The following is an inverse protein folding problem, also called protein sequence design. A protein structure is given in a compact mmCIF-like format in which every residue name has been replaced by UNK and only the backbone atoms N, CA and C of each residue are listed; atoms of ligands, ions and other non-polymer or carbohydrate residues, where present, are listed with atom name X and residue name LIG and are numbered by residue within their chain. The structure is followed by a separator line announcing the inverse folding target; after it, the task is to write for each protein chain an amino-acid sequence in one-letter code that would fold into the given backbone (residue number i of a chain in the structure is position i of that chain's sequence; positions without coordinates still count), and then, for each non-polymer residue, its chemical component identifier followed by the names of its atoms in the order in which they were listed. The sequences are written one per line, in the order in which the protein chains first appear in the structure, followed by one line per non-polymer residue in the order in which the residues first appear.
data_IF_246340435531
#
_entry.id   IF_246340435531
#
_cell.length_a   1.000
_cell.length_b   1.000
_cell.length_c   1.000
_cell.angle_alpha   90.00
_cell.angle_beta   90.00
_cell.angle_gamma   90.00
#
_symmetry.space_group_name_H-M   'P 1'
#
loop_
_entity.id
_entity.type
_entity.pdbx_description
1 polymer ?
#
# COMPACT_ATOMS: atom_id res chain seq x y z
N UNK A 1 28.63 -19.95 12.41
CA UNK A 1 27.76 -20.15 10.93
C UNK A 1 27.12 -18.67 10.88
N UNK A 2 26.87 -17.87 10.08
CA UNK A 2 26.55 -16.91 9.59
C UNK A 2 24.90 -17.33 9.48
N UNK A 3 23.77 -17.23 10.17
CA UNK A 3 22.40 -17.64 10.06
C UNK A 3 21.77 -16.24 9.57
N UNK A 4 22.09 -16.61 7.53
CA UNK A 4 21.22 -15.51 6.51
C UNK A 4 19.76 -15.94 6.90
N UNK A 5 19.66 -15.14 7.17
CA UNK A 5 17.34 -14.81 6.72
C UNK A 5 17.22 -15.32 5.43
N UNK A 6 15.84 -15.84 5.51
CA UNK A 6 14.96 -16.41 4.14
C UNK A 6 15.09 -15.16 3.06
N UNK A 7 14.86 -13.69 3.54
CA UNK A 7 14.94 -12.65 2.61
C UNK A 7 16.12 -11.78 2.47
N UNK A 8 17.12 -12.09 3.37
CA UNK A 8 18.48 -11.90 3.33
C UNK A 8 18.78 -11.90 1.95
N UNK A 9 18.86 -11.08 0.97
CA UNK A 9 19.78 -11.19 -0.26
C UNK A 9 21.36 -9.93 -0.47
N UNK A 10 21.68 -9.91 0.95
CA UNK A 10 23.13 -9.51 1.05
C UNK A 10 23.88 -10.49 -0.14
N UNK A 11 25.35 -10.21 -0.09
CA UNK A 11 26.42 -10.94 -0.75
C UNK A 11 26.98 -11.57 0.66
N UNK A 12 27.53 -12.83 -0.58
CA UNK A 12 28.16 -14.32 0.78
C UNK A 12 29.07 -13.31 0.70
N UNK A 13 30.03 -13.33 2.19
CA UNK A 13 31.35 -13.14 2.12
C UNK A 13 31.90 -14.63 1.80
N UNK A 14 32.90 -13.61 1.55
CA UNK A 14 34.29 -15.29 0.71
C UNK A 14 35.28 -15.02 1.20
N UNK A 15 35.21 -14.53 2.80
CA UNK A 15 36.75 -14.13 3.58
C UNK A 15 36.90 -16.31 4.22
N UNK A 16 35.90 -16.84 3.96
CA UNK A 16 36.80 -18.29 4.47
C UNK A 16 36.16 -19.57 3.37
N UNK A 17 36.09 -19.11 2.27
CA UNK A 17 36.03 -20.19 1.14
C UNK A 17 36.58 -20.66 0.52
N UNK A 18 36.62 -22.17 -0.14
CA UNK A 18 37.98 -22.54 -0.93
C UNK A 18 38.25 -21.94 -2.36
N UNK A 19 39.38 -21.99 -2.34
CA UNK A 19 39.00 -21.61 -4.18
C UNK A 19 38.11 -22.39 -4.96
N UNK A 20 37.75 -23.72 -4.57
CA UNK A 20 37.23 -24.16 -5.81
C UNK A 20 35.64 -23.82 -5.72
N UNK A 21 35.11 -23.01 -4.37
CA UNK A 21 33.99 -22.90 -3.95
C UNK A 21 33.90 -20.75 -4.73
N UNK A 22 34.31 -20.47 -4.92
CA UNK A 22 34.75 -19.11 -5.58
C UNK A 22 33.45 -18.71 -6.65
N UNK A 23 33.58 -19.32 -7.70
CA UNK A 23 32.57 -19.42 -9.13
C UNK A 23 31.26 -19.37 -8.69
N UNK A 24 31.00 -20.25 -7.32
CA UNK A 24 29.40 -20.44 -7.32
C UNK A 24 28.94 -19.46 -6.11
N UNK A 25 29.82 -18.96 -5.36
CA UNK A 25 29.64 -18.11 -4.56
C UNK A 25 29.91 -16.70 -5.64
N UNK A 26 30.20 -16.29 -6.41
CA UNK A 26 30.10 -15.56 -7.70
C UNK A 26 28.83 -15.11 -8.02
N UNK A 27 28.38 -16.26 -8.62
CA UNK A 27 27.41 -16.95 -9.16
C UNK A 27 26.27 -16.78 -8.14
N UNK A 28 25.76 -16.70 -6.93
CA UNK A 28 25.13 -16.85 -5.81
C UNK A 28 24.75 -15.27 -5.97
N UNK A 29 26.04 -14.85 -6.01
CA UNK A 29 25.78 -13.08 -5.50
C UNK A 29 25.41 -12.39 -6.91
N UNK A 30 25.72 -12.86 -8.17
CA UNK A 30 24.91 -12.34 -9.61
C UNK A 30 23.08 -12.74 -9.43
N UNK A 31 22.50 -13.71 -8.93
CA UNK A 31 21.61 -14.08 -8.65
C UNK A 31 20.56 -13.04 -7.65
N UNK A 32 21.26 -12.98 -6.26
CA UNK A 32 21.19 -12.14 -5.57
C UNK A 32 21.14 -11.17 -5.90
N UNK A 33 21.71 -10.58 -7.07
CA UNK A 33 21.86 -9.27 -7.05
C UNK A 33 20.49 -9.01 -8.00
N UNK A 34 20.49 -9.76 -8.56
CA UNK A 34 19.27 -9.72 -10.21
C UNK A 34 17.67 -9.84 -9.67
N UNK A 35 17.51 -10.59 -8.46
CA UNK A 35 16.42 -10.86 -7.30
C UNK A 35 16.29 -9.89 -6.48
N UNK A 36 17.56 -8.99 -6.07
CA UNK A 36 17.08 -7.79 -5.53
C UNK A 36 16.76 -7.26 -6.39
N UNK A 37 17.01 -6.57 -7.49
CA UNK A 37 16.94 -5.79 -8.60
C UNK A 37 14.97 -6.01 -8.86
N UNK A 38 14.99 -7.35 -9.28
CA UNK A 38 13.80 -7.63 -9.20
C UNK A 38 12.29 -6.87 -8.42
N UNK A 39 12.47 -7.56 -7.61
CA UNK A 39 11.74 -6.87 -6.14
C UNK A 39 11.84 -5.53 -6.43
N UNK A 40 13.23 -4.73 -6.21
CA UNK A 40 13.20 -3.30 -5.93
C UNK A 40 12.24 -2.98 -7.34
N UNK A 41 12.30 -3.36 -8.88
CA UNK A 41 10.85 -2.68 -9.71
C UNK A 41 9.85 -2.91 -9.18
N UNK A 42 9.50 -4.27 -9.05
CA UNK A 42 8.04 -4.67 -8.66
C UNK A 42 7.54 -3.61 -7.35
N UNK A 43 8.55 -3.47 -6.42
CA UNK A 43 7.92 -2.28 -5.42
C UNK A 43 7.57 -1.18 -5.65
N UNK A 44 8.54 -0.34 -6.86
CA UNK A 44 8.35 0.80 -7.29
C UNK A 44 7.05 0.91 -8.08
N UNK A 45 7.01 -0.08 -9.11
CA UNK A 45 6.07 -0.33 -10.13
C UNK A 45 4.37 -0.19 -8.75
N UNK A 46 4.49 -1.36 -8.09
CA UNK A 46 3.49 -1.24 -7.02
C UNK A 46 3.25 0.13 -6.82
N UNK A 47 4.27 0.91 -6.06
CA UNK A 47 4.03 2.51 -5.51
C UNK A 47 3.31 3.34 -6.99
N UNK A 48 4.00 3.36 -7.64
CA UNK A 48 3.25 4.01 -8.55
C UNK A 48 1.99 3.91 -9.20
N UNK A 49 1.86 2.91 -9.52
CA UNK A 49 0.38 2.16 -9.99
C UNK A 49 -0.65 2.67 -8.64
N UNK A 50 -0.23 2.42 -7.27
CA UNK A 50 -0.59 3.18 -6.28
C UNK A 50 -1.44 4.26 -6.13
N UNK A 51 -0.30 5.32 -6.03
CA UNK A 51 -0.76 6.90 -6.25
C UNK A 51 -1.31 7.03 -7.69
N UNK A 52 -1.14 6.43 -8.81
CA UNK A 52 -2.05 6.88 -9.97
C UNK A 52 -3.56 6.25 -9.62
N UNK A 53 -3.61 5.44 -9.34
CA UNK A 53 -4.72 4.93 -8.75
C UNK A 53 -5.62 5.53 -7.66
N UNK A 54 -5.30 5.87 -6.73
CA UNK A 54 -5.71 7.07 -5.94
C UNK A 54 -6.33 8.23 -6.19
N UNK A 55 -5.04 8.74 -7.52
CA UNK A 55 -5.43 9.97 -8.11
C UNK A 55 -6.75 9.49 -8.86
N UNK A 56 -6.79 9.26 -9.84
CA UNK A 56 -7.68 8.41 -10.68
C UNK A 56 -9.17 8.14 -10.28
N UNK A 57 -9.13 7.43 -8.64
CA UNK A 57 -10.23 7.36 -8.11
C UNK A 57 -10.85 8.97 -7.39
N UNK A 58 -9.89 9.46 -7.10
CA UNK A 58 -10.03 10.64 -6.15
C UNK A 58 -10.85 11.73 -7.67
N UNK A 59 -10.35 11.66 -8.76
CA UNK A 59 -11.12 12.81 -10.01
C UNK A 59 -12.78 12.16 -9.88
N UNK A 60 -12.51 10.50 -9.95
CA UNK A 60 -14.09 9.85 -10.16
C UNK A 60 -14.58 10.48 -9.10
N UNK A 61 -14.50 10.49 -7.68
CA UNK A 61 -15.19 10.93 -6.63
C UNK A 61 -15.63 12.50 -7.17
N UNK A 62 -14.99 13.27 -7.03
CA UNK A 62 -15.26 14.64 -7.87
C UNK A 62 -16.14 14.61 -9.08
N UNK A 63 -15.90 13.97 -9.83
CA UNK A 63 -17.23 13.39 -10.96
C UNK A 63 -18.54 13.36 -10.68
N UNK A 64 -18.59 12.39 -9.65
CA UNK A 64 -19.68 11.59 -9.41
C UNK A 64 -20.45 12.70 -8.51
N UNK A 65 -19.63 13.64 -7.45
CA UNK A 65 -19.94 14.35 -6.75
C UNK A 65 -20.93 15.42 -7.42
N UNK A 66 -20.18 15.71 -8.19
CA UNK A 66 -20.66 17.08 -9.06
C UNK A 66 -21.95 16.69 -10.26
N UNK A 67 -21.86 15.46 -10.67
CA UNK A 67 -23.24 14.95 -11.08
C UNK A 67 -24.42 15.06 -9.85
N UNK A 68 -23.89 14.36 -8.72
CA UNK A 68 -24.67 14.59 -7.53
C UNK A 68 -25.45 15.77 -7.52
N UNK A 69 -24.41 16.45 -7.23
CA UNK A 69 -25.31 18.22 -7.42
C UNK A 69 -25.96 18.72 -8.70
N UNK A 70 -25.35 18.42 -9.83
CA UNK A 70 -26.11 19.10 -10.98
C UNK A 70 -27.03 18.55 -11.76
N UNK A 71 -27.19 16.73 -11.19
CA UNK A 71 -28.41 16.21 -12.01
C UNK A 71 -29.45 15.60 -11.42
N UNK A 72 -29.31 15.56 -9.73
CA UNK A 72 -30.03 14.84 -8.96
C UNK A 72 -31.47 15.37 -9.20
N UNK A 73 -32.10 16.22 -9.50
CA UNK A 73 -33.33 16.87 -9.76
C UNK A 73 -33.82 16.95 -11.33
N UNK A 74 -32.58 16.36 -12.04
CA UNK A 74 -32.96 15.84 -13.63
C UNK A 74 -33.41 14.45 -13.62
N UNK A 75 -33.21 13.72 -12.38
CA UNK A 75 -33.11 12.30 -12.18
C UNK A 75 -34.24 11.88 -11.63
N UNK A 76 -35.65 10.82 -12.63
CA UNK A 76 -35.66 10.18 -11.57
C UNK A 76 -35.68 9.45 -10.32
N UNK A 77 -36.32 8.66 -9.77
CA UNK A 77 -36.10 8.34 -8.47
C UNK A 77 -35.30 6.91 -8.92
N UNK A 78 -35.37 6.59 -9.66
CA UNK A 78 -34.44 5.24 -9.83
C UNK A 78 -32.83 5.80 -9.97
N UNK A 79 -32.69 6.76 -11.02
CA UNK A 79 -31.86 7.68 -11.21
C UNK A 79 -30.94 8.08 -10.33
N UNK A 80 -31.69 8.47 -9.34
CA UNK A 80 -31.23 8.95 -7.88
C UNK A 80 -30.37 7.81 -7.36
N UNK A 81 -31.06 6.72 -7.18
CA UNK A 81 -30.64 5.87 -6.51
C UNK A 81 -29.63 5.06 -7.11
N UNK A 82 -29.53 4.90 -8.23
CA UNK A 82 -28.05 4.48 -8.97
C UNK A 82 -26.98 5.65 -9.06
N UNK A 83 -27.52 6.73 -9.19
CA UNK A 83 -25.86 7.77 -8.72
C UNK A 83 -25.42 8.01 -7.45
N UNK A 84 -26.79 7.22 -6.34
CA UNK A 84 -25.74 7.19 -4.88
C UNK A 84 -25.03 5.65 -4.68
N UNK A 85 -25.71 4.77 -5.44
CA UNK A 85 -24.84 3.32 -5.72
C UNK A 85 -23.95 3.76 -6.46
N UNK A 86 -23.41 4.37 -7.28
CA UNK A 86 -22.22 4.85 -8.19
C UNK A 86 -21.41 5.15 -7.16
N UNK A 87 -21.33 6.20 -6.14
CA UNK A 87 -20.79 6.88 -5.20
C UNK A 87 -20.59 6.23 -4.10
N UNK A 88 -21.12 5.37 -3.40
CA UNK A 88 -20.82 4.09 -2.81
C UNK A 88 -19.78 3.06 -3.38
N UNK A 89 -19.92 2.63 -4.54
CA UNK A 89 -19.69 1.70 -5.44
C UNK A 89 -17.46 2.60 -5.51
N UNK A 90 -18.06 3.53 -5.83
CA UNK A 90 -16.29 3.97 -6.01
C UNK A 90 -15.70 4.43 -5.01
N UNK A 91 -16.24 5.01 -3.84
CA UNK A 91 -16.13 5.14 -2.40
C UNK A 91 -15.19 3.37 -2.10
N UNK A 92 -16.24 2.37 -1.94
CA UNK A 92 -15.38 0.67 -1.89
C UNK A 92 -14.05 0.69 -2.62
N UNK A 93 -14.18 0.66 -3.77
CA UNK A 93 -13.13 0.85 -4.93
C UNK A 93 -12.09 1.50 -4.45
N UNK A 94 -11.86 2.61 -3.80
CA UNK A 94 -10.96 3.54 -3.39
C UNK A 94 -10.55 2.83 -1.86
N UNK A 95 -11.18 1.75 -1.10
CA UNK A 95 -10.89 1.20 -0.12
C UNK A 95 -10.07 0.02 -0.27
N UNK A 96 -10.87 -1.04 -1.13
CA UNK A 96 -10.09 -1.57 -1.69
C UNK A 96 -8.94 -1.88 -2.38
N UNK A 97 -8.33 -0.52 -2.95
CA UNK A 97 -7.11 -0.17 -3.41
C UNK A 97 -6.21 -0.05 -2.29
N UNK A 98 -6.77 0.70 -1.72
CA UNK A 98 -5.78 0.67 -0.10
C UNK A 98 -5.68 -0.03 0.83
N UNK A 99 -6.51 -1.05 0.70
CA UNK A 99 -5.98 -2.16 1.53
C UNK A 99 -5.16 -3.36 0.63
N UNK A 100 -5.29 -3.60 -0.29
CA UNK A 100 -4.14 -4.33 -1.49
C UNK A 100 -2.77 -3.87 -1.55
N UNK A 101 -2.99 -2.30 -1.86
CA UNK A 101 -1.72 -1.68 -1.37
C UNK A 101 -0.51 -1.27 0.17
N UNK A 102 -1.65 -1.45 1.19
CA UNK A 102 -1.35 -1.58 2.44
C UNK A 102 -0.63 -3.25 2.86
N UNK A 103 -1.72 -3.91 2.70
CA UNK A 103 -1.06 -5.31 2.66
C UNK A 103 0.38 -6.31 1.76
N UNK A 104 0.51 -5.27 0.64
CA UNK A 104 1.62 -5.31 -0.01
C UNK A 104 2.94 -4.49 0.23
N UNK A 105 2.95 -3.21 1.70
CA UNK A 105 3.43 -2.85 2.48
C UNK A 105 3.79 -2.98 3.57
N UNK A 106 2.94 -4.31 4.01
CA UNK A 106 3.35 -5.12 5.53
C UNK A 106 4.42 -5.94 5.36
N UNK A 107 5.35 -5.84 4.61
CA UNK A 107 6.42 -6.86 4.50
C UNK A 107 7.36 -7.16 5.63
N UNK A 108 7.48 -7.86 6.76
CA UNK A 108 8.18 -7.67 7.84
C UNK A 108 9.30 -7.07 8.00
N UNK A 109 10.22 -7.17 7.05
CA UNK A 109 11.69 -6.94 6.93
C UNK A 109 11.91 -5.54 6.43
N UNK A 110 11.12 -4.74 6.03
CA UNK A 110 11.17 -3.02 5.69
C UNK A 110 10.80 -2.39 6.47
N UNK A 111 9.79 -2.63 7.43
CA UNK A 111 9.88 -2.50 9.06
C UNK A 111 10.81 -1.84 9.73
N UNK A 112 11.85 -1.22 9.30
CA UNK A 112 12.81 -0.50 10.18
C UNK A 112 12.08 0.21 10.94
N UNK A 113 11.37 0.13 12.29
CA UNK A 113 10.74 0.76 12.66
C UNK A 113 11.57 1.65 13.66
N UNK A 114 11.71 2.68 13.54
CA UNK A 114 12.29 3.67 13.98
C UNK A 114 10.94 3.70 15.69
N UNK A 115 11.16 3.03 16.32
CA UNK A 115 10.53 3.00 17.85
C UNK A 115 10.58 3.86 18.58
N UNK A 116 9.83 5.44 17.93
CA UNK A 116 9.63 6.28 18.36
C UNK A 116 8.77 5.80 19.79
N UNK A 117 9.16 6.98 21.04
CA UNK A 117 8.20 6.87 22.21
C UNK A 117 6.84 7.97 21.79
N UNK A 118 5.34 7.10 21.78
CA UNK A 118 4.37 7.94 21.31
C UNK A 118 3.88 8.01 22.66
N UNK A 119 3.04 9.31 22.75
CA UNK A 119 2.17 9.25 23.91
C UNK A 119 1.32 9.35 22.98
N UNK A 120 0.10 8.27 24.22
CA UNK A 120 -0.76 7.42 23.86
C UNK A 120 -2.02 8.08 24.04
N UNK A 121 -2.40 9.14 24.52
CA UNK A 121 -3.40 9.95 25.29
C UNK A 121 -3.79 10.79 24.08
N UNK A 122 -3.19 11.32 23.92
CA UNK A 122 -3.00 12.32 22.50
C UNK A 122 -3.74 11.74 21.75
N UNK A 123 -3.12 10.54 20.73
CA UNK A 123 -2.96 9.85 19.77
C UNK A 123 -4.91 9.57 19.94
N UNK A 124 -5.69 8.97 20.94
CA UNK A 124 -6.62 8.46 21.31
C UNK A 124 -7.82 9.51 21.58
N UNK A 125 -7.18 10.52 21.74
CA UNK A 125 -8.31 12.02 22.23
C UNK A 125 -8.52 12.59 20.70
N UNK A 126 -7.27 12.04 19.42
CA UNK A 126 -7.69 12.61 18.40
C UNK A 126 -8.17 11.88 17.78
N UNK A 127 -8.15 10.40 17.51
CA UNK A 127 -8.33 9.36 16.88
C UNK A 127 -10.58 9.66 17.23
N UNK A 128 -10.65 9.75 18.95
CA UNK A 128 -12.21 9.95 19.46
C UNK A 128 -12.56 10.79 18.59
N UNK A 129 -11.91 12.13 18.57
CA UNK A 129 -12.26 13.74 18.00
C UNK A 129 -12.80 13.26 16.35
N UNK A 130 -12.10 12.88 15.55
CA UNK A 130 -12.16 12.39 14.26
C UNK A 130 -13.17 11.38 13.86
N UNK A 131 -13.32 10.08 14.73
CA UNK A 131 -14.65 9.39 14.44
C UNK A 131 -16.33 9.74 15.01
N UNK A 132 -15.74 11.04 15.99
CA UNK A 132 -17.14 11.40 16.65
C UNK A 132 -18.35 11.90 15.65
N UNK A 133 -17.70 12.26 14.73
CA UNK A 133 -19.24 12.99 13.66
C UNK A 133 -19.69 10.83 12.83
N UNK A 134 -19.76 9.84 13.12
CA UNK A 134 -19.71 8.72 12.64
C UNK A 134 -20.49 8.21 13.37
N UNK A 135 -20.25 8.71 14.71
CA UNK A 135 -20.77 7.81 16.09
C UNK A 135 -22.22 8.50 16.43
N UNK A 136 -21.96 9.89 15.40
CA UNK A 136 -23.77 10.54 15.64
C UNK A 136 -24.79 10.22 14.32
N UNK A 137 -24.39 8.93 13.46
CA UNK A 137 -25.24 9.18 12.06
C UNK A 137 -25.83 7.75 12.84
N UNK A 138 -25.72 6.83 13.98
CA UNK A 138 -26.53 5.79 14.31
C UNK A 138 -26.87 6.05 15.78
#
# INVERSE_FOLDING_TARGET
MSEKKINDLSKLSSETSTKELQPVIQTLNLLFERLSAAFSRERYFASDAAHELRTLLSVLKINVHNLQITQSENLDSTGQASLVQLGQSVDRMAHVVDQILTLNHTNPEQLTIAATKLELQGLLQQVISDLYPEILQH
#
